data_IF_768359862526
#
_entry.id   IF_768359862526
#
_cell.length_a   1.000
_cell.length_b   1.000
_cell.length_c   1.000
_cell.angle_alpha   90.00
_cell.angle_beta   90.00
_cell.angle_gamma   90.00
#
_symmetry.space_group_name_H-M   'P 1'
#
loop_
_entity.id
_entity.type
_entity.pdbx_description
1 polymer ?
#
# COMPACT_ATOMS: atom_id res chain seq x y z
N UNK A 1 -28.61 7.38 -9.31
CA UNK A 1 -28.55 5.66 -9.07
C UNK A 1 -27.27 5.68 -8.11
N UNK A 2 -27.64 5.12 -6.56
CA UNK A 2 -26.39 5.32 -5.36
C UNK A 2 -26.11 3.59 -5.74
N UNK A 3 -25.21 2.97 -6.42
CA UNK A 3 -24.77 1.33 -6.01
C UNK A 3 -24.05 1.73 -4.61
N UNK A 4 -24.90 1.14 -4.15
CA UNK A 4 -24.51 0.54 -2.49
C UNK A 4 -23.02 -0.77 -2.81
N UNK A 5 -22.53 -0.60 -2.33
CA UNK A 5 -21.16 -1.45 -2.20
C UNK A 5 -21.39 -2.42 -1.11
N UNK A 6 -22.52 -3.91 -1.48
CA UNK A 6 -22.17 -4.56 -0.65
C UNK A 6 -21.23 -5.84 -0.72
N UNK A 7 -20.46 -6.02 -0.18
CA UNK A 7 -19.43 -7.21 -0.18
C UNK A 7 -20.49 -8.39 1.00
N UNK A 8 -21.47 -9.21 -0.40
CA UNK A 8 -22.01 -10.19 0.67
C UNK A 8 -20.98 -11.78 0.05
N UNK A 9 -20.19 -11.76 0.71
CA UNK A 9 -19.38 -13.14 0.21
C UNK A 9 -19.61 -14.72 0.65
N UNK A 10 -20.07 -15.30 0.50
CA UNK A 10 -20.18 -16.59 0.47
C UNK A 10 -18.67 -17.24 -0.31
N UNK A 11 -17.35 -16.39 -0.10
CA UNK A 11 -16.35 -16.57 -0.15
C UNK A 11 -14.96 -17.39 0.20
N UNK A 12 -13.72 -17.51 -0.24
CA UNK A 12 -12.93 -18.53 0.44
C UNK A 12 -12.03 -17.84 1.80
N UNK A 13 -11.96 -16.75 0.42
CA UNK A 13 -10.87 -15.92 1.78
C UNK A 13 -11.73 -15.07 2.91
N UNK A 14 -12.82 -14.85 2.59
CA UNK A 14 -13.80 -14.93 3.79
C UNK A 14 -13.63 -15.48 5.20
N UNK A 15 -13.77 -16.79 4.55
CA UNK A 15 -13.51 -18.14 5.35
C UNK A 15 -12.14 -18.18 6.29
N UNK A 16 -11.49 -17.81 5.12
CA UNK A 16 -9.91 -17.78 5.80
C UNK A 16 -9.56 -16.67 6.54
N UNK A 17 -10.00 -15.53 6.94
CA UNK A 17 -9.83 -14.03 7.86
C UNK A 17 -10.89 -14.77 9.05
N UNK A 18 -11.89 -15.33 9.05
CA UNK A 18 -12.66 -15.69 10.31
C UNK A 18 -12.36 -17.07 11.20
N UNK A 19 -10.96 -17.53 11.21
CA UNK A 19 -10.75 -18.29 12.11
C UNK A 19 -10.69 -18.47 13.77
N UNK A 20 -11.73 -18.31 14.69
CA UNK A 20 -11.66 -17.91 15.85
C UNK A 20 -9.98 -18.99 16.46
N UNK A 21 -9.48 -18.47 16.83
CA UNK A 21 -8.14 -18.81 17.85
C UNK A 21 -7.03 -19.36 16.78
N UNK A 22 -7.24 -18.99 15.49
CA UNK A 22 -5.82 -19.01 14.13
C UNK A 22 -4.84 -17.60 14.40
N UNK A 23 -3.92 -17.70 14.29
CA UNK A 23 -3.07 -17.10 13.21
C UNK A 23 -3.68 -16.14 12.29
N UNK A 24 -3.89 -15.01 12.14
CA UNK A 24 -3.98 -13.99 11.26
C UNK A 24 -3.93 -14.54 9.63
N UNK A 25 -4.82 -15.32 8.74
CA UNK A 25 -4.32 -15.57 7.67
C UNK A 25 -4.34 -14.32 6.59
N UNK A 26 -3.20 -14.45 5.76
CA UNK A 26 -3.66 -13.34 4.72
C UNK A 26 -3.56 -14.28 3.03
N UNK A 27 -4.16 -13.42 2.09
CA UNK A 27 -4.03 -13.93 0.88
C UNK A 27 -3.16 -12.83 0.32
N UNK A 28 -2.70 -13.23 -1.33
CA UNK A 28 -2.36 -12.18 -1.65
C UNK A 28 -3.25 -11.54 -2.81
N UNK A 29 -3.51 -9.69 -2.67
CA UNK A 29 -4.27 -9.52 -3.17
C UNK A 29 -4.68 -9.73 -4.52
N UNK A 30 -3.76 -9.94 -5.67
CA UNK A 30 -3.98 -10.51 -6.83
C UNK A 30 -4.69 -11.73 -7.08
N UNK A 31 -4.37 -12.96 -5.88
CA UNK A 31 -5.27 -13.64 -5.98
C UNK A 31 -6.88 -13.55 -5.82
N UNK A 32 -7.28 -12.65 -4.74
CA UNK A 32 -8.08 -11.95 -4.28
C UNK A 32 -9.21 -11.17 -4.88
N UNK A 33 -8.23 -10.50 -6.20
CA UNK A 33 -9.10 -9.84 -7.11
C UNK A 33 -9.51 -10.74 -8.40
N UNK A 34 -8.69 -11.65 -8.80
CA UNK A 34 -8.88 -12.75 -9.38
C UNK A 34 -10.53 -13.68 -9.14
N UNK A 35 -10.40 -13.71 -7.93
CA UNK A 35 -11.72 -14.67 -7.41
C UNK A 35 -12.64 -13.47 -7.62
N UNK A 36 -12.75 -12.39 -7.39
CA UNK A 36 -13.38 -11.27 -7.46
C UNK A 36 -14.13 -10.90 -9.06
N UNK A 37 -13.01 -11.33 -10.27
CA UNK A 37 -13.72 -11.27 -11.13
C UNK A 37 -12.66 -9.35 -11.87
N UNK A 38 -11.92 -8.92 -10.84
CA UNK A 38 -11.30 -7.67 -10.97
C UNK A 38 -10.19 -7.95 -11.84
N UNK A 39 -9.44 -7.23 -12.93
CA UNK A 39 -8.93 -7.49 -13.94
C UNK A 39 -7.84 -5.95 -13.52
N UNK A 40 -8.40 -5.04 -13.59
CA UNK A 40 -7.59 -3.68 -13.26
C UNK A 40 -8.77 -2.80 -12.04
N UNK A 41 -7.74 -1.97 -11.39
CA UNK A 41 -7.80 -0.69 -10.18
C UNK A 41 -7.48 0.20 -10.89
N UNK A 42 -8.24 1.59 -10.25
CA UNK A 42 -8.04 2.41 -10.70
C UNK A 42 -7.05 3.23 -9.35
N UNK A 43 -7.55 3.23 -8.22
CA UNK A 43 -7.28 3.17 -7.01
C UNK A 43 -6.91 2.40 -6.41
N UNK A 44 -5.89 2.69 -5.24
CA UNK A 44 -5.72 1.87 -3.93
C UNK A 44 -5.34 2.01 -2.77
N UNK A 45 -5.77 2.44 -1.72
CA UNK A 45 -5.52 3.05 -0.29
C UNK A 45 -5.17 1.93 0.11
N UNK A 46 -4.00 2.01 0.64
CA UNK A 46 -3.38 0.91 1.91
C UNK A 46 -2.92 1.44 3.48
N UNK A 47 -3.39 0.93 4.50
CA UNK A 47 -3.40 1.67 5.14
C UNK A 47 -3.41 0.12 6.46
N UNK A 48 -1.98 -0.59 6.49
CA UNK A 48 -1.96 -2.10 7.20
C UNK A 48 -0.60 -2.12 8.61
N UNK A 49 -0.27 -0.54 8.62
CA UNK A 49 0.77 -0.75 10.17
C UNK A 49 1.99 -1.76 9.30
N UNK A 50 2.51 -1.48 8.07
CA UNK A 50 3.75 -1.99 8.29
C UNK A 50 4.47 -3.19 7.20
N UNK A 51 2.86 -3.99 6.55
CA UNK A 51 2.97 -4.98 5.99
C UNK A 51 2.57 -4.38 4.59
N UNK A 52 2.62 -3.16 4.28
CA UNK A 52 2.53 -2.37 2.88
C UNK A 52 3.35 -3.14 1.72
N UNK A 53 4.50 -3.55 2.13
CA UNK A 53 5.31 -3.86 0.88
C UNK A 53 5.12 -5.29 0.45
N UNK A 54 4.29 -6.44 1.98
CA UNK A 54 3.91 -7.45 1.58
C UNK A 54 3.07 -7.17 0.57
N UNK A 55 1.88 -6.41 0.89
CA UNK A 55 0.65 -6.30 0.09
C UNK A 55 1.13 -6.05 -1.21
N UNK A 56 1.85 -4.96 -1.50
CA UNK A 56 2.48 -4.41 -2.75
C UNK A 56 3.45 -5.79 -3.32
N UNK A 57 4.07 -6.78 -2.98
CA UNK A 57 4.17 -7.78 -3.64
C UNK A 57 3.36 -8.69 -3.86
N UNK A 58 2.55 -8.91 -3.06
CA UNK A 58 1.66 -9.57 -3.49
C UNK A 58 0.17 -8.91 -4.49
N UNK A 59 0.41 -7.55 -5.20
CA UNK A 59 -0.09 -7.16 -5.98
C UNK A 59 0.24 -6.72 -7.36
N UNK A 60 1.72 -7.48 -7.51
CA UNK A 60 2.45 -7.09 -8.84
C UNK A 60 1.92 -7.12 -10.46
N UNK A 61 1.15 -8.44 -10.17
CA UNK A 61 -0.08 -8.49 -11.82
C UNK A 61 -0.82 -7.33 -11.80
N UNK A 62 -1.29 -6.80 -10.69
CA UNK A 62 -2.43 -5.87 -10.62
C UNK A 62 -2.15 -4.39 -10.89
N UNK A 63 -0.66 -4.22 -10.33
CA UNK A 63 0.19 -2.84 -10.88
C UNK A 63 0.66 -2.49 -11.91
N UNK A 64 0.70 -4.06 -12.70
CA UNK A 64 1.55 -4.66 -14.16
C UNK A 64 0.26 -4.20 -15.11
N UNK A 65 -0.84 -4.36 -14.66
CA UNK A 65 -2.27 -4.87 -15.58
C UNK A 65 -2.58 -3.01 -15.49
N UNK A 66 -2.84 -2.43 -15.00
CA UNK A 66 -3.09 -0.93 -14.20
C UNK A 66 -2.44 0.08 -14.52
N UNK A 67 -2.27 0.49 -16.09
CA UNK A 67 -1.01 1.98 -16.11
C UNK A 67 -1.18 3.04 -15.83
N UNK A 68 -2.89 3.50 -14.97
CA UNK A 68 -3.51 4.52 -14.21
C UNK A 68 -3.50 4.86 -12.80
N UNK A 69 -2.90 3.27 -12.73
CA UNK A 69 -2.90 2.75 -10.88
C UNK A 69 -2.56 4.08 -10.19
N UNK A 70 -3.21 4.49 -9.42
CA UNK A 70 -2.79 5.80 -7.93
C UNK A 70 -2.81 4.82 -6.94
N UNK A 71 -1.76 4.97 -5.94
CA UNK A 71 -1.91 4.31 -4.53
C UNK A 71 -1.63 5.64 -3.70
N UNK A 72 -2.54 5.06 -2.69
CA UNK A 72 -2.10 6.24 -1.36
C UNK A 72 -2.09 4.84 -0.27
N UNK A 73 -0.52 5.03 0.15
CA UNK A 73 -0.36 4.47 1.41
C UNK A 73 0.29 4.99 2.25
N UNK A 74 0.08 4.53 3.66
CA UNK A 74 0.45 4.91 4.59
C UNK A 74 2.05 4.55 4.64
N UNK A 75 3.01 5.44 4.94
CA UNK A 75 4.66 5.34 5.17
C UNK A 75 4.83 5.65 6.44
N UNK A 76 4.79 4.46 7.42
CA UNK A 76 5.18 4.86 8.50
C UNK A 76 6.64 3.70 9.16
N UNK A 77 8.09 4.71 8.98
CA UNK A 77 9.10 3.64 8.98
C UNK A 77 9.17 2.91 10.18
N UNK A 78 8.62 3.42 11.16
CA UNK A 78 8.81 2.44 12.62
C UNK A 78 8.13 1.01 12.57
N UNK A 79 6.84 1.30 11.75
CA UNK A 79 5.96 0.03 11.64
C UNK A 79 6.72 -0.44 10.44
N UNK A 80 7.49 -0.49 9.56
CA UNK A 80 8.18 -1.05 8.65
C UNK A 80 9.63 -2.10 8.85
N UNK A 81 10.19 -0.57 9.73
CA UNK A 81 11.40 -1.36 10.62
C UNK A 81 11.00 -2.62 11.77
N UNK A 82 9.83 -2.48 12.34
CA UNK A 82 9.56 -3.59 13.17
C UNK A 82 8.80 -4.98 12.25
N UNK A 83 8.24 -4.57 10.67
CA UNK A 83 8.46 -5.71 10.04
C UNK A 83 9.49 -6.62 9.36
N UNK A 84 10.48 -5.75 9.89
CA UNK A 84 12.04 -6.22 9.14
C UNK A 84 12.49 -5.37 7.94
N UNK A 85 12.10 -3.93 7.64
CA UNK A 85 12.41 -3.36 6.10
C UNK A 85 12.85 -2.59 6.61
N UNK A 86 14.00 -2.33 5.96
CA UNK A 86 14.45 -0.59 5.79
C UNK A 86 13.47 0.52 5.12
N UNK A 87 12.89 1.31 5.48
CA UNK A 87 11.90 2.57 5.19
C UNK A 87 12.39 2.94 4.03
N UNK A 88 13.78 3.30 4.14
CA UNK A 88 14.05 4.22 2.63
C UNK A 88 13.67 2.76 1.37
N UNK A 89 14.64 2.11 1.62
CA UNK A 89 14.48 0.90 0.66
C UNK A 89 13.28 0.19 0.01
N UNK A 90 12.39 0.52 1.00
CA UNK A 90 10.70 -0.47 0.67
C UNK A 90 10.56 0.92 0.20
N UNK A 91 10.41 2.17 0.10
CA UNK A 91 9.73 2.94 -0.62
C UNK A 91 10.45 2.42 -2.08
N UNK A 92 11.72 2.80 -2.02
CA UNK A 92 12.32 2.38 -3.14
C UNK A 92 11.96 1.13 -4.26
N UNK A 93 12.00 0.18 -3.21
CA UNK A 93 11.26 -0.85 -4.08
C UNK A 93 9.70 -0.85 -4.43
N UNK A 94 8.97 0.09 -3.98
CA UNK A 94 7.62 0.26 -3.80
C UNK A 94 7.81 0.94 -5.63
N UNK A 95 8.39 2.38 -5.89
CA UNK A 95 8.84 3.00 -6.66
C UNK A 95 9.16 1.84 -7.88
N UNK A 96 9.91 0.63 -7.61
CA UNK A 96 10.31 0.14 -8.59
C UNK A 96 8.95 -1.09 -9.02
N UNK A 97 8.29 -0.66 -8.30
CA UNK A 97 6.87 -1.50 -9.21
C UNK A 97 6.32 -0.83 -10.16
N UNK A 98 6.94 -0.09 -10.76
CA UNK A 98 6.42 1.07 -12.14
C UNK A 98 5.47 1.71 -11.48
N UNK A 99 5.53 2.82 -10.61
CA UNK A 99 5.54 3.82 -9.60
C UNK A 99 6.54 5.31 -9.97
N UNK A 100 5.99 6.00 -11.61
CA UNK A 100 7.45 6.88 -11.50
C UNK A 100 6.75 8.41 -10.61
N UNK A 101 6.01 8.52 -10.24
CA UNK A 101 6.44 9.59 -9.00
C UNK A 101 5.72 9.43 -7.11
N UNK A 102 6.05 10.06 -6.72
CA UNK A 102 5.87 10.02 -5.22
C UNK A 102 6.04 11.13 -4.08
N UNK A 103 4.30 11.48 -3.93
CA UNK A 103 4.39 12.52 -2.94
C UNK A 103 3.83 12.31 -2.07
N UNK A 104 4.13 13.27 -0.53
CA UNK A 104 3.75 13.26 0.32
C UNK A 104 2.28 14.27 0.47
N UNK A 105 1.18 13.91 1.37
CA UNK A 105 -0.06 13.86 1.53
C UNK A 105 0.06 14.90 2.64
N UNK A 106 -0.02 16.17 2.57
CA UNK A 106 0.04 17.67 4.12
C UNK A 106 -1.14 16.99 4.67
N UNK A 107 -0.78 17.35 5.75
CA UNK A 107 -1.76 17.94 6.62
C UNK A 107 -3.00 18.91 5.62
N UNK A 108 -2.96 19.59 5.17
CA UNK A 108 -3.05 20.83 4.35
C UNK A 108 -4.03 20.02 3.26
N UNK A 109 -4.18 19.00 2.73
CA UNK A 109 -4.30 18.31 0.99
C UNK A 109 -3.34 18.85 0.42
N UNK A 110 -2.69 19.84 0.72
CA UNK A 110 -1.34 19.24 -0.30
C UNK A 110 -0.44 19.02 -0.47
N UNK A 111 0.23 18.88 -1.62
CA UNK A 111 1.62 17.76 -2.36
C UNK A 111 2.86 17.90 -2.26
N UNK A 112 3.45 17.13 -1.52
CA UNK A 112 4.95 17.60 -1.68
C UNK A 112 5.90 16.32 -2.58
N UNK A 113 6.72 17.01 -3.48
CA UNK A 113 7.19 15.60 -4.43
C UNK A 113 8.09 15.44 -3.44
N UNK A 114 8.31 13.80 -3.31
CA UNK A 114 9.51 13.23 -2.56
C UNK A 114 10.23 12.32 -3.83
N UNK A 115 10.22 12.71 -5.31
CA UNK A 115 11.00 11.99 -6.10
C UNK A 115 12.26 12.41 -5.92
N UNK A 116 13.03 12.50 -5.18
CA UNK A 116 14.79 13.29 -4.50
C UNK A 116 15.21 12.32 -3.36
N UNK A 117 15.77 11.15 -3.98
CA UNK A 117 16.07 10.23 -2.95
C UNK A 117 17.11 10.60 -1.74
N UNK A 118 17.69 11.82 -1.35
CA UNK A 118 18.21 12.61 -0.48
C UNK A 118 17.11 13.10 0.34
N UNK A 119 15.98 13.70 0.00
CA UNK A 119 14.63 13.98 0.26
C UNK A 119 14.11 12.86 0.78
N UNK A 120 13.95 11.70 0.46
CA UNK A 120 13.41 10.29 1.22
C UNK A 120 13.76 10.10 2.10
N UNK A 121 15.43 9.97 2.41
CA UNK A 121 15.97 9.82 3.07
C UNK A 121 16.28 10.55 4.50
N UNK A 122 15.77 11.98 4.12
CA UNK A 122 15.58 13.29 5.04
C UNK A 122 14.39 12.70 5.74
N UNK A 123 13.52 12.87 5.06
CA UNK A 123 12.29 13.11 5.46
C UNK A 123 11.83 11.54 6.24
N UNK A 124 12.31 10.28 6.34
CA UNK A 124 12.45 9.16 6.74
C UNK A 124 13.50 9.32 8.39
N UNK A 125 14.41 9.45 8.55
CA UNK A 125 15.07 10.18 9.52
C UNK A 125 13.84 11.48 10.32
N UNK A 126 13.86 12.07 9.91
CA UNK A 126 12.73 12.69 10.45
C UNK A 126 11.46 12.20 11.44
N UNK A 127 10.57 11.12 10.13
CA UNK A 127 9.62 10.88 10.39
C UNK A 127 9.99 9.32 12.09
N UNK A 128 11.22 9.32 11.86
CA UNK A 128 11.75 7.91 12.74
C UNK A 128 12.03 9.08 14.17
N UNK A 129 13.01 9.73 13.74
CA UNK A 129 13.10 10.99 15.61
C UNK A 129 11.55 10.91 15.99
N UNK A 130 10.44 11.17 15.26
CA UNK A 130 9.33 11.75 15.80
C UNK A 130 8.15 10.58 15.91
N UNK A 131 8.42 9.29 15.88
CA UNK A 131 7.26 8.56 15.33
C UNK A 131 6.16 8.70 14.42
N UNK A 132 6.61 9.91 13.36
CA UNK A 132 6.09 10.19 12.75
C UNK A 132 5.21 9.29 11.61
N UNK A 133 4.26 10.04 10.99
CA UNK A 133 3.46 8.90 9.85
C UNK A 133 2.99 10.02 8.88
N UNK A 134 3.49 9.56 7.53
CA UNK A 134 2.57 10.45 6.61
C UNK A 134 2.00 9.21 5.56
N UNK A 135 0.90 10.29 4.64
CA UNK A 135 0.48 9.51 3.75
C UNK A 135 1.27 9.58 2.40
N UNK A 136 1.42 8.74 1.47
CA UNK A 136 2.41 8.88 0.31
C UNK A 136 1.27 8.65 -1.24
N UNK A 137 1.03 9.05 -1.72
CA UNK A 137 0.41 9.43 -2.67
C UNK A 137 1.46 8.79 -4.53
N UNK A 138 1.89 7.76 -4.80
CA UNK A 138 2.67 7.05 -6.00
C UNK A 138 1.77 6.95 -7.10
N UNK A 139 1.97 7.13 -8.43
CA UNK A 139 1.60 7.21 -9.85
C UNK A 139 2.14 7.05 -10.52
N UNK A 140 1.59 5.91 -11.45
CA UNK A 140 2.34 5.75 -12.46
C UNK A 140 2.82 6.88 -13.78
#
# INVERSE_FOLDING_TARGET
MTSRWRISSRRAWARAMWRRGGRPASVAIDDCLAELGLGRVDLVKMDIEGAELAALRGMKRTIARSPGLALVMEYNPSALQAFGHEPAAALHEALGLGFGRVQAIEADGTLSDWGDAALVERETARLLGGMGVVNLLLTK
#
